data_IF_036645416595
#
_entry.id   IF_036645416595
#
_cell.length_a   1.000
_cell.length_b   1.000
_cell.length_c   1.000
_cell.angle_alpha   90.00
_cell.angle_beta   90.00
_cell.angle_gamma   90.00
#
_symmetry.space_group_name_H-M   'P 1'
#
loop_
_entity.id
_entity.type
_entity.pdbx_description
1 polymer ?
#
# COMPACT_ATOMS: atom_id res chain seq x y z
N UNK A 1 -23.63 -25.84 -1.55
CA UNK A 1 -24.22 -24.71 -1.72
C UNK A 1 -23.68 -23.95 -0.15
N UNK A 2 -23.94 -24.78 1.20
CA UNK A 2 -24.01 -24.65 2.09
C UNK A 2 -22.11 -23.57 2.48
N UNK A 3 -21.77 -24.83 2.09
CA UNK A 3 -20.05 -24.09 2.66
C UNK A 3 -19.77 -22.76 1.76
N UNK A 4 -19.87 -22.65 0.46
CA UNK A 4 -19.53 -21.22 -0.39
C UNK A 4 -20.44 -20.26 0.81
N UNK A 5 -21.55 -20.30 0.79
CA UNK A 5 -21.85 -19.27 1.65
C UNK A 5 -21.38 -18.55 3.05
N UNK A 6 -20.76 -19.85 3.95
CA UNK A 6 -19.87 -19.61 5.07
C UNK A 6 -18.32 -18.90 4.45
N UNK A 7 -17.94 -19.47 3.78
CA UNK A 7 -16.71 -18.63 3.20
C UNK A 7 -17.01 -17.27 3.07
N UNK A 8 -18.21 -16.63 1.74
CA UNK A 8 -18.44 -15.53 1.80
C UNK A 8 -18.51 -14.72 2.98
N UNK A 9 -19.25 -15.44 3.75
CA UNK A 9 -19.56 -14.23 5.18
C UNK A 9 -18.31 -14.25 6.43
N UNK A 10 -17.54 -15.06 5.94
CA UNK A 10 -16.18 -15.26 6.79
C UNK A 10 -15.49 -14.07 5.68
N UNK A 11 -14.96 -13.89 4.61
CA UNK A 11 -14.75 -12.82 3.85
C UNK A 11 -14.76 -11.30 4.23
N UNK A 12 -15.99 -11.45 3.98
CA UNK A 12 -17.14 -9.91 4.74
C UNK A 12 -16.73 -9.69 5.73
N UNK A 13 -16.77 -10.42 7.01
CA UNK A 13 -16.21 -9.87 8.23
C UNK A 13 -14.96 -9.84 8.49
N UNK A 14 -13.78 -10.61 7.69
CA UNK A 14 -12.03 -10.08 7.78
C UNK A 14 -12.21 -8.84 7.39
N UNK A 15 -12.69 -8.72 6.17
CA UNK A 15 -12.65 -7.30 5.66
C UNK A 15 -12.93 -6.34 6.69
N UNK A 16 -14.51 -6.42 6.81
CA UNK A 16 -14.94 -5.23 7.96
C UNK A 16 -14.23 -5.84 9.42
N UNK A 17 -13.43 -6.10 9.72
CA UNK A 17 -12.42 -6.29 10.96
C UNK A 17 -11.12 -5.50 10.52
N UNK A 18 -10.98 -5.92 9.41
CA UNK A 18 -9.54 -5.13 8.84
C UNK A 18 -9.68 -3.15 8.75
N UNK A 19 -11.17 -3.15 8.46
CA UNK A 19 -11.32 -1.66 7.84
C UNK A 19 -11.17 -1.15 8.93
N UNK A 20 -11.90 -1.56 10.37
CA UNK A 20 -11.99 -1.18 11.70
C UNK A 20 -10.67 -0.53 12.51
N UNK A 21 -9.65 -2.03 11.98
CA UNK A 21 -8.70 -1.64 12.56
C UNK A 21 -7.71 -0.27 11.92
N UNK A 22 -7.97 -0.68 10.37
CA UNK A 22 -7.06 0.73 10.18
C UNK A 22 -7.89 1.84 10.09
N UNK A 23 -9.21 2.15 10.71
CA UNK A 23 -9.46 3.38 10.82
C UNK A 23 -9.26 3.37 12.41
N UNK A 24 -9.01 2.27 13.47
CA UNK A 24 -8.79 3.00 15.05
C UNK A 24 -7.70 3.09 15.01
N UNK A 25 -6.48 2.50 14.37
CA UNK A 25 -4.94 3.24 14.18
C UNK A 25 -4.60 4.55 13.31
N UNK A 26 -5.84 4.82 12.67
CA UNK A 26 -5.67 6.56 11.97
C UNK A 26 -5.81 7.31 13.20
N UNK A 27 -7.22 6.69 13.74
CA UNK A 27 -7.03 8.21 15.16
C UNK A 27 -6.23 8.47 15.76
N UNK A 28 -5.75 7.56 16.42
CA UNK A 28 -4.66 8.13 17.22
C UNK A 28 -3.33 8.23 16.88
N UNK A 29 -3.30 8.29 15.26
CA UNK A 29 -1.59 8.68 15.25
C UNK A 29 -1.87 10.27 13.94
N UNK A 30 -1.09 10.76 14.94
CA UNK A 30 -0.61 12.26 13.94
C UNK A 30 -0.06 11.51 12.26
N UNK A 31 -1.76 12.32 11.62
CA UNK A 31 -1.48 11.85 10.42
C UNK A 31 0.17 11.87 9.00
N UNK A 32 0.84 11.45 9.31
CA UNK A 32 2.11 11.32 8.79
C UNK A 32 2.00 11.38 7.39
N UNK A 33 1.62 12.51 7.11
CA UNK A 33 1.78 12.05 5.23
C UNK A 33 3.60 11.86 4.66
N UNK A 34 3.38 11.12 3.30
CA UNK A 34 4.76 11.17 2.51
C UNK A 34 4.13 11.19 1.08
N UNK A 35 4.98 12.04 -0.50
CA UNK A 35 4.80 12.18 -1.81
C UNK A 35 5.61 11.74 -2.50
N UNK A 36 5.04 10.94 -3.23
CA UNK A 36 6.64 10.53 -4.83
C UNK A 36 6.07 11.48 -5.66
N UNK A 37 7.03 12.30 -6.55
CA UNK A 37 6.35 12.92 -7.75
C UNK A 37 7.63 11.93 -8.78
N UNK A 38 7.02 11.77 -9.61
CA UNK A 38 7.91 11.09 -10.66
C UNK A 38 8.46 12.15 -12.17
N UNK A 39 9.62 11.93 -11.94
CA UNK A 39 10.01 12.83 -13.36
C UNK A 39 10.28 11.78 -14.33
N UNK A 40 10.49 11.54 -15.25
CA UNK A 40 10.48 10.41 -15.71
C UNK A 40 11.19 9.17 -14.66
N UNK A 41 12.49 8.76 -15.32
CA UNK A 41 12.63 7.53 -14.31
C UNK A 41 13.38 7.54 -12.64
N UNK A 42 12.85 9.38 -12.38
CA UNK A 42 13.77 9.78 -11.08
C UNK A 42 12.41 9.89 -10.20
N UNK A 43 12.34 9.21 -9.04
CA UNK A 43 11.09 9.17 -7.82
C UNK A 43 12.10 10.55 -7.22
N UNK A 44 11.16 11.66 -7.04
CA UNK A 44 10.80 12.41 -5.87
C UNK A 44 10.98 12.45 -5.09
N UNK A 45 11.34 12.25 -3.76
CA UNK A 45 10.58 12.24 -2.38
C UNK A 45 10.34 12.85 -1.56
N UNK A 46 8.90 13.09 -0.84
CA UNK A 46 9.23 14.28 0.30
C UNK A 46 8.06 12.98 1.57
N UNK A 47 8.63 13.06 2.23
CA UNK A 47 8.04 12.58 3.93
C UNK A 47 7.91 13.42 4.85
N UNK A 48 6.89 13.47 5.41
CA UNK A 48 6.96 14.35 7.58
C UNK A 48 7.42 13.76 8.61
N UNK A 49 8.26 12.66 8.09
CA UNK A 49 9.09 11.15 9.14
C UNK A 49 9.74 10.43 8.67
N UNK A 50 10.92 10.12 9.13
CA UNK A 50 11.76 9.43 8.92
C UNK A 50 11.35 8.32 8.64
N UNK A 51 10.30 7.54 9.52
CA UNK A 51 9.68 6.37 9.35
C UNK A 51 8.75 6.13 8.07
N UNK A 52 8.42 7.35 7.41
CA UNK A 52 7.37 7.50 6.19
C UNK A 52 8.49 7.38 5.38
N UNK A 53 9.95 8.48 5.17
CA UNK A 53 10.40 8.88 4.28
C UNK A 53 10.76 7.26 3.63
N UNK A 54 11.56 6.18 5.04
CA UNK A 54 11.92 4.53 4.13
C UNK A 54 10.91 3.84 3.65
N UNK A 55 9.50 4.20 4.02
CA UNK A 55 8.38 3.49 3.52
C UNK A 55 8.42 3.73 2.64
N UNK A 56 8.09 4.86 2.00
CA UNK A 56 7.95 5.68 0.79
C UNK A 56 9.05 5.56 -0.03
N UNK A 57 10.36 5.28 0.10
CA UNK A 57 11.36 5.00 -0.65
C UNK A 57 11.57 3.26 -0.99
N UNK A 58 11.62 2.71 -0.40
CA UNK A 58 10.97 1.29 -0.37
C UNK A 58 9.31 0.50 -1.53
N UNK A 59 8.67 1.74 -1.23
CA UNK A 59 7.42 1.85 -1.70
C UNK A 59 8.40 1.82 -3.59
N UNK A 60 8.65 3.30 -3.64
CA UNK A 60 9.49 3.56 -4.85
C UNK A 60 10.63 2.62 -5.68
N UNK A 61 11.04 1.71 -4.89
CA UNK A 61 12.37 0.76 -5.17
C UNK A 61 11.31 -0.63 -5.81
N UNK A 62 10.36 -0.96 -4.75
CA UNK A 62 9.67 -2.04 -5.51
C UNK A 62 8.79 -1.94 -6.92
N UNK A 63 8.35 -0.63 -7.04
CA UNK A 63 7.53 -0.24 -7.91
C UNK A 63 8.29 -0.17 -9.13
N UNK A 64 9.60 0.54 -8.99
CA UNK A 64 10.61 0.69 -10.16
C UNK A 64 10.80 -0.61 -10.98
N UNK A 65 11.65 -1.58 -9.87
CA UNK A 65 11.44 -3.09 -9.89
C UNK A 65 10.41 -3.98 -10.55
N UNK A 66 9.16 -3.27 -10.25
CA UNK A 66 7.77 -4.03 -11.13
C UNK A 66 7.57 -3.33 -12.91
N UNK A 67 7.72 -2.52 -12.92
CA UNK A 67 8.43 -1.71 -14.14
C UNK A 67 8.79 -2.50 -14.85
N UNK A 68 10.63 -2.41 -14.72
CA UNK A 68 11.32 -3.04 -15.17
C UNK A 68 11.11 -4.48 -15.48
N UNK A 69 10.54 -5.43 -14.70
CA UNK A 69 10.11 -6.72 -14.90
C UNK A 69 8.60 -6.64 -15.83
N UNK A 70 7.89 -5.66 -16.12
CA UNK A 70 6.75 -5.73 -16.47
C UNK A 70 7.72 -5.37 -18.09
N UNK A 71 8.66 -4.66 -18.71
CA UNK A 71 8.80 -4.03 -19.57
C UNK A 71 9.62 -4.92 -20.31
N UNK A 72 10.36 -5.84 -19.38
CA UNK A 72 11.01 -6.91 -20.14
C UNK A 72 10.15 -8.13 -20.30
N UNK A 73 9.03 -8.55 -19.87
CA UNK A 73 7.78 -9.37 -20.16
C UNK A 73 7.47 -9.31 -21.69
N UNK A 74 7.54 -8.20 -22.23
CA UNK A 74 6.38 -7.57 -23.39
C UNK A 74 7.51 -7.23 -24.46
N UNK A 75 8.92 -7.50 -24.82
CA UNK A 75 9.74 -7.66 -25.60
C UNK A 75 10.27 -8.40 -25.76
#
# INVERSE_FOLDING_TARGET
>A
MIIIRYVFLLGILAILVGMILVIASAINSKTKGGFIVWIGPFPIIGATDKKMFYTVITLSIIFLILILFWKKTFI
#
